data_IF_062715479501
#
_entry.id   IF_062715479501
#
_cell.length_a   1.000
_cell.length_b   1.000
_cell.length_c   1.000
_cell.angle_alpha   90.00
_cell.angle_beta   90.00
_cell.angle_gamma   90.00
#
_symmetry.space_group_name_H-M   'P 1'
#
loop_
_entity.id
_entity.type
_entity.pdbx_description
1 polymer ?
#
# COMPACT_ATOMS: atom_id res chain seq x y z
N UNK A 1 -5.87 -14.63 -4.67
CA UNK A 1 -5.48 -13.12 -4.01
C UNK A 1 -7.15 -12.95 -3.30
N UNK A 2 -7.35 -12.97 -1.92
CA UNK A 2 -8.47 -12.53 -1.11
C UNK A 2 -8.42 -11.01 -1.32
N UNK A 3 -9.68 -10.90 -2.07
CA UNK A 3 -9.92 -9.42 -1.72
C UNK A 3 -11.10 -9.64 -0.97
N UNK A 4 -11.21 -7.73 -0.59
CA UNK A 4 -12.68 -7.52 0.49
C UNK A 4 -13.64 -7.27 -0.71
N UNK A 5 -14.89 -7.69 -0.03
CA UNK A 5 -16.32 -7.73 -0.83
C UNK A 5 -16.86 -6.38 -1.34
N UNK A 6 -16.97 -6.64 -2.39
CA UNK A 6 -17.80 -4.41 -2.82
C UNK A 6 -18.57 -4.20 -2.18
N UNK A 7 -18.18 -3.18 -1.71
CA UNK A 7 -19.55 -2.17 -1.08
C UNK A 7 -20.90 -2.52 -1.87
N UNK A 8 -21.87 -2.27 -0.56
CA UNK A 8 -23.16 -2.99 -0.61
C UNK A 8 -24.19 -1.37 -1.49
N UNK A 9 -23.87 -0.39 -1.23
CA UNK A 9 -24.58 0.46 -1.43
C UNK A 9 -24.01 1.84 -2.26
N UNK A 10 -23.52 2.46 -1.18
CA UNK A 10 -22.45 3.93 -2.05
C UNK A 10 -21.00 3.36 -2.39
N UNK A 11 -20.83 3.76 -3.47
CA UNK A 11 -19.72 4.12 -4.40
C UNK A 11 -19.18 2.73 -5.14
N UNK A 12 -20.34 1.84 -5.44
CA UNK A 12 -20.31 1.10 -6.24
C UNK A 12 -19.87 1.43 -7.93
N UNK A 13 -20.40 2.21 -7.88
CA UNK A 13 -19.43 2.64 -9.20
C UNK A 13 -17.97 2.98 -9.34
N UNK A 14 -18.22 3.73 -8.48
CA UNK A 14 -16.39 4.22 -8.53
C UNK A 14 -15.26 2.74 -8.31
N UNK A 15 -16.20 1.87 -7.38
CA UNK A 15 -15.33 1.00 -7.03
C UNK A 15 -14.99 0.09 -8.19
N UNK A 16 -15.98 0.03 -8.93
CA UNK A 16 -15.96 -1.30 -10.39
C UNK A 16 -15.32 -0.59 -11.12
N UNK A 17 -14.76 0.75 -11.33
CA UNK A 17 -14.73 1.62 -12.05
C UNK A 17 -12.63 1.42 -11.33
N UNK A 18 -12.62 1.44 -10.16
CA UNK A 18 -11.46 1.19 -10.04
C UNK A 18 -10.41 -0.37 -9.62
N UNK A 19 -11.97 -1.02 -9.73
CA UNK A 19 -11.34 -2.61 -9.75
C UNK A 19 -11.01 -3.23 -11.25
N UNK A 20 -11.62 -2.31 -12.23
CA UNK A 20 -11.13 -2.94 -13.60
C UNK A 20 -9.77 -1.88 -14.17
N UNK A 21 -9.28 -1.31 -13.03
CA UNK A 21 -7.76 -0.75 -13.01
C UNK A 21 -6.72 -1.59 -13.04
N UNK A 22 -6.60 -2.74 -13.06
CA UNK A 22 -5.61 -3.28 -13.14
C UNK A 22 -4.26 -3.74 -13.13
N UNK A 23 -3.93 -2.22 -13.42
CA UNK A 23 -2.15 -2.02 -13.65
C UNK A 23 -2.21 -0.75 -12.90
N UNK A 24 -1.33 -0.66 -12.20
CA UNK A 24 -0.86 0.45 -11.66
C UNK A 24 0.89 0.54 -11.99
N UNK A 25 1.14 1.06 -12.42
CA UNK A 25 2.25 1.53 -12.97
C UNK A 25 3.90 1.64 -12.21
N UNK A 26 4.14 0.78 -11.69
CA UNK A 26 5.25 0.82 -10.40
C UNK A 26 6.48 1.17 -10.99
N UNK A 27 7.37 1.96 -9.97
CA UNK A 27 8.83 2.09 -10.23
C UNK A 27 9.37 0.68 -10.28
N UNK A 28 10.25 0.73 -11.71
CA UNK A 28 11.02 -0.91 -11.76
C UNK A 28 12.10 -0.63 -10.70
N UNK A 29 12.67 0.03 -9.55
CA UNK A 29 14.19 0.73 -9.22
C UNK A 29 13.71 -0.94 -8.04
N UNK A 30 12.65 -0.95 -7.74
CA UNK A 30 12.42 -1.70 -6.82
C UNK A 30 12.48 -0.94 -5.06
N UNK A 31 12.62 -0.06 -5.45
CA UNK A 31 12.66 1.00 -4.00
C UNK A 31 11.00 0.87 -3.22
N UNK A 32 10.09 0.89 -3.83
CA UNK A 32 8.69 0.42 -2.94
C UNK A 32 8.61 -1.20 -2.27
N UNK A 33 9.60 -1.80 -2.96
CA UNK A 33 9.79 -3.46 -2.03
C UNK A 33 10.72 -3.35 -1.30
N UNK A 34 12.05 -2.62 -1.17
CA UNK A 34 12.75 -2.97 -0.15
C UNK A 34 12.28 -1.57 1.12
N UNK A 35 11.41 -0.54 1.03
CA UNK A 35 10.30 -0.02 2.27
C UNK A 35 9.61 -0.72 2.49
N UNK A 36 8.64 -1.33 1.63
CA UNK A 36 7.53 -2.10 2.45
C UNK A 36 8.33 -3.41 3.26
N UNK A 37 9.29 -4.00 2.93
CA UNK A 37 10.19 -4.88 3.76
C UNK A 37 10.78 -4.34 5.13
N UNK A 38 10.90 -2.96 4.81
CA UNK A 38 11.24 -2.43 6.42
C UNK A 38 9.93 -2.49 7.23
N UNK A 39 8.97 -1.76 6.55
CA UNK A 39 7.99 -1.97 7.62
C UNK A 39 6.88 -3.23 7.99
N UNK A 40 7.52 -4.40 6.97
CA UNK A 40 7.02 -5.99 7.84
C UNK A 40 8.21 -5.71 8.52
N UNK A 41 9.35 -5.48 8.52
CA UNK A 41 10.77 -5.96 10.08
C UNK A 41 9.70 -5.24 10.72
N UNK A 42 9.39 -3.77 10.99
CA UNK A 42 9.20 -3.12 12.11
C UNK A 42 7.62 -3.78 12.83
N UNK A 43 7.31 -3.76 11.71
CA UNK A 43 6.12 -4.53 12.55
C UNK A 43 6.29 -5.89 13.15
N UNK A 44 7.08 -6.36 13.09
CA UNK A 44 7.71 -8.00 13.61
C UNK A 44 8.68 -7.34 14.90
N UNK A 45 9.05 -6.40 14.95
CA UNK A 45 10.07 -5.96 16.28
C UNK A 45 8.99 -5.58 17.15
N UNK A 46 7.47 -4.94 16.63
CA UNK A 46 6.82 -4.85 17.60
C UNK A 46 6.70 -3.46 18.29
N UNK A 47 7.46 -2.69 17.89
CA UNK A 47 7.68 -1.27 18.42
C UNK A 47 7.15 -0.09 17.71
N UNK A 48 5.83 0.60 18.16
CA UNK A 48 5.26 1.09 17.50
C UNK A 48 5.65 2.31 16.79
N UNK A 49 6.75 3.29 17.42
CA UNK A 49 7.82 4.52 17.08
C UNK A 49 8.23 3.88 15.73
N UNK A 50 9.06 2.70 15.86
CA UNK A 50 9.50 2.51 14.58
C UNK A 50 8.82 1.60 13.42
N UNK A 51 7.86 1.67 13.62
CA UNK A 51 6.01 1.19 12.43
C UNK A 51 5.80 2.41 12.42
N UNK A 52 5.68 3.44 13.13
CA UNK A 52 5.54 4.75 12.49
C UNK A 52 6.68 5.54 11.41
N UNK A 53 8.03 4.99 11.65
CA UNK A 53 9.23 5.53 11.38
C UNK A 53 8.88 4.97 9.85
N UNK A 54 8.82 3.84 9.78
CA UNK A 54 8.70 3.09 8.39
C UNK A 54 7.67 3.55 7.46
N UNK A 55 6.54 3.58 8.02
CA UNK A 55 5.38 4.10 7.40
C UNK A 55 5.52 5.33 6.92
N UNK A 56 6.39 6.30 7.77
CA UNK A 56 6.40 7.47 6.80
C UNK A 56 7.42 7.64 5.66
N UNK A 57 8.54 7.00 6.58
CA UNK A 57 9.26 6.91 4.96
C UNK A 57 8.64 6.06 3.60
N UNK A 58 7.91 5.29 4.11
CA UNK A 58 6.65 4.59 2.88
C UNK A 58 5.86 5.52 2.33
N UNK A 59 5.35 6.30 2.74
CA UNK A 59 4.38 7.46 2.04
C UNK A 59 5.06 8.53 1.53
N UNK A 60 6.21 8.87 2.24
CA UNK A 60 7.00 10.11 1.23
C UNK A 60 7.74 9.41 0.32
N UNK A 61 8.28 8.09 0.26
CA UNK A 61 8.65 7.74 -1.15
C UNK A 61 7.74 6.97 -2.22
N UNK A 62 6.41 6.63 -1.78
CA UNK A 62 5.28 6.77 -3.15
C UNK A 62 5.02 7.87 -3.17
N UNK A 63 4.97 8.95 -2.26
CA UNK A 63 4.10 10.21 -2.98
C UNK A 63 4.88 11.06 -4.34
N UNK A 64 6.45 10.39 -3.80
CA UNK A 64 7.27 10.76 -5.69
C UNK A 64 6.76 9.98 -6.98
N UNK A 65 5.64 9.12 -6.67
CA UNK A 65 5.22 8.37 -8.11
C UNK A 65 3.64 8.76 -8.18
#
# INVERSE_FOLDING_TARGET
MLTDKPPRKSNLAAFTESDRMRTIDLPQDGSLRIIAKSVECAMKAGTTTNVRHACQEFLETTSRF
#
